data_IF_692066003168
#
_entry.id   IF_692066003168
#
_cell.length_a   1.000
_cell.length_b   1.000
_cell.length_c   1.000
_cell.angle_alpha   90.00
_cell.angle_beta   90.00
_cell.angle_gamma   90.00
#
_symmetry.space_group_name_H-M   'P 1'
#
loop_
_entity.id
_entity.type
_entity.pdbx_description
1 polymer ?
#
# COMPACT_ATOMS: atom_id res chain seq x y z
N UNK A 1 -8.84 8.01 2.02
CA UNK A 1 -10.04 7.26 1.62
C UNK A 1 -8.97 5.92 0.57
N UNK A 2 -10.09 5.03 1.41
CA UNK A 2 -9.42 3.35 0.87
C UNK A 2 -10.28 3.10 -0.40
N UNK A 3 -9.22 3.21 -1.40
CA UNK A 3 -9.98 2.42 -2.19
C UNK A 3 -9.42 0.69 -2.53
N UNK A 4 -10.59 0.20 -2.59
CA UNK A 4 -10.60 -1.26 -3.34
C UNK A 4 -9.40 -1.73 -4.83
N UNK A 5 -8.77 -2.84 -4.76
CA UNK A 5 -8.16 -3.54 -5.79
C UNK A 5 -8.66 -4.73 -5.99
N UNK A 6 -9.38 -5.06 -7.12
CA UNK A 6 -9.66 -6.50 -7.40
C UNK A 6 -8.60 -6.71 -8.98
N UNK A 7 -8.45 -7.99 -8.86
CA UNK A 7 -7.86 -8.55 -10.39
C UNK A 7 -8.97 -9.91 -10.80
N UNK A 8 -9.27 -9.50 -12.09
CA UNK A 8 -10.08 -10.75 -12.87
C UNK A 8 -9.80 -10.86 -14.09
N UNK A 9 -9.67 -11.96 -14.11
CA UNK A 9 -9.23 -12.21 -15.73
C UNK A 9 -8.08 -11.09 -17.15
N UNK A 10 -7.35 -10.74 -16.20
CA UNK A 10 -6.07 -10.14 -16.27
C UNK A 10 -6.58 -8.11 -16.51
N UNK A 11 -7.81 -8.12 -15.60
CA UNK A 11 -8.16 -6.50 -15.60
C UNK A 11 -8.02 -6.43 -13.91
N UNK A 12 -7.24 -4.56 -13.78
CA UNK A 12 -7.57 -4.81 -12.41
C UNK A 12 -8.27 -3.39 -12.18
N UNK A 13 -9.45 -3.64 -11.58
CA UNK A 13 -10.24 -2.58 -10.79
C UNK A 13 -9.85 -1.94 -9.61
N UNK A 14 -9.93 -0.32 -9.86
CA UNK A 14 -10.27 0.03 -8.82
C UNK A 14 -11.82 0.85 -8.56
N UNK A 15 -11.82 0.81 -7.30
CA UNK A 15 -13.28 0.70 -6.61
C UNK A 15 -13.08 2.01 -5.84
N UNK A 16 -14.68 2.56 -5.42
CA UNK A 16 -14.36 3.57 -4.81
C UNK A 16 -15.00 2.93 -3.40
N UNK A 17 -14.90 3.76 -2.40
CA UNK A 17 -15.94 2.70 -1.21
C UNK A 17 -17.29 2.57 -0.78
N UNK A 18 -18.24 3.14 -2.21
CA UNK A 18 -19.33 2.40 -2.33
C UNK A 18 -19.30 0.90 -3.23
N UNK A 19 -18.01 0.14 -3.71
CA UNK A 19 -17.68 -0.75 -4.51
C UNK A 19 -17.80 -0.66 -6.26
N UNK A 20 -18.94 0.60 -6.53
CA UNK A 20 -18.34 0.83 -7.80
C UNK A 20 -17.04 0.75 -8.42
N UNK A 21 -17.47 0.53 -9.30
CA UNK A 21 -15.92 0.87 -10.22
C UNK A 21 -15.44 1.60 -10.91
N UNK A 22 -14.25 2.32 -10.66
CA UNK A 22 -13.97 3.85 -10.97
C UNK A 22 -13.24 3.86 -12.11
N UNK A 23 -12.52 2.30 -12.51
CA UNK A 23 -11.39 2.30 -13.65
C UNK A 23 -11.29 0.93 -13.71
N UNK A 24 -10.60 0.53 -14.58
CA UNK A 24 -10.32 -0.70 -15.23
C UNK A 24 -9.01 -0.64 -16.01
N UNK A 25 -7.90 -1.66 -15.80
CA UNK A 25 -6.63 -1.28 -16.51
C UNK A 25 -6.61 -3.20 -16.63
N UNK A 26 -6.03 -3.25 -18.14
CA UNK A 26 -5.77 -4.55 -18.64
C UNK A 26 -4.20 -3.88 -19.41
N UNK A 27 -3.71 -5.26 -19.26
CA UNK A 27 -2.20 -5.28 -20.18
C UNK A 27 -2.55 -6.43 -21.21
N UNK A 28 -2.63 -6.23 -22.65
CA UNK A 28 -2.15 -7.29 -23.98
C UNK A 28 -1.03 -7.30 -24.05
N UNK A 29 -0.26 -8.65 -23.83
CA UNK A 29 1.00 -8.82 -24.26
C UNK A 29 1.33 -9.82 -25.11
N UNK A 30 1.75 -9.77 -26.45
CA UNK A 30 2.20 -10.65 -27.50
C UNK A 30 3.46 -10.41 -27.78
N UNK A 31 4.06 -11.83 -28.59
CA UNK A 31 5.57 -12.24 -28.65
C UNK A 31 6.82 -10.89 -29.79
N UNK A 32 5.99 -9.73 -29.83
CA UNK A 32 6.82 -8.39 -29.75
C UNK A 32 6.00 -6.94 -29.71
N UNK A 33 5.35 -7.01 -28.43
CA UNK A 33 5.20 -6.12 -28.28
C UNK A 33 4.61 -5.76 -26.68
N UNK A 34 3.62 -4.61 -26.63
CA UNK A 34 2.99 -4.45 -25.26
C UNK A 34 1.88 -3.73 -25.78
N UNK A 35 0.52 -4.12 -25.43
CA UNK A 35 -0.38 -2.81 -25.41
C UNK A 35 -1.27 -2.68 -24.11
N UNK A 36 -1.55 -1.62 -23.09
CA UNK A 36 -1.72 -0.89 -22.30
C UNK A 36 -3.29 -0.78 -22.57
N UNK A 37 -3.90 -1.38 -22.42
CA UNK A 37 -5.41 -0.41 -22.39
C UNK A 37 -6.23 0.14 -20.83
N UNK A 38 -6.35 1.23 -21.09
CA UNK A 38 -7.13 1.85 -19.69
C UNK A 38 -8.60 2.01 -20.23
N UNK A 39 -9.32 1.27 -19.46
CA UNK A 39 -10.75 1.74 -19.51
C UNK A 39 -11.40 2.33 -18.42
N UNK A 40 -11.62 3.55 -18.48
CA UNK A 40 -13.14 4.39 -17.65
C UNK A 40 -14.25 4.38 -17.56
N UNK A 41 -14.49 3.79 -16.75
CA UNK A 41 -15.77 3.31 -16.27
C UNK A 41 -16.84 4.47 -16.16
N UNK A 42 -17.86 4.42 -16.45
CA UNK A 42 -18.93 5.33 -16.59
C UNK A 42 -19.47 5.38 -15.26
N UNK A 43 -20.83 5.92 -14.83
CA UNK A 43 -21.40 5.60 -13.05
C UNK A 43 -22.61 4.30 -13.80
N UNK A 44 -22.58 4.18 -14.87
CA UNK A 44 -23.67 2.93 -15.18
C UNK A 44 -22.47 1.67 -14.97
N UNK A 45 -20.91 1.56 -14.63
CA UNK A 45 -20.49 0.54 -14.95
C UNK A 45 -20.13 0.51 -16.47
N UNK A 46 -20.35 0.56 -17.39
CA UNK A 46 -20.13 0.55 -18.56
C UNK A 46 -18.77 1.62 -18.76
N UNK A 47 -17.93 1.06 -20.18
CA UNK A 47 -17.00 1.74 -20.29
C UNK A 47 -16.87 3.02 -21.02
N UNK A 48 -17.05 4.25 -20.17
CA UNK A 48 -17.31 5.33 -21.09
C UNK A 48 -16.33 6.00 -21.83
N UNK A 49 -14.67 5.95 -21.34
CA UNK A 49 -13.92 5.91 -22.26
C UNK A 49 -12.68 5.12 -22.34
N UNK A 50 -11.75 5.22 -23.51
CA UNK A 50 -10.91 3.93 -23.41
C UNK A 50 -9.80 4.52 -24.26
N UNK A 51 -8.85 4.44 -23.41
CA UNK A 51 -7.08 4.95 -23.83
C UNK A 51 -6.30 3.87 -24.16
N UNK A 52 -6.19 3.90 -25.01
CA UNK A 52 -4.92 2.32 -25.61
C UNK A 52 -3.58 3.18 -25.41
N UNK A 53 -2.51 2.76 -25.30
CA UNK A 53 -0.80 2.88 -25.80
C UNK A 53 -0.34 1.45 -26.01
N UNK A 54 -0.03 1.67 -27.03
CA UNK A 54 0.85 0.22 -27.37
C UNK A 54 2.31 0.58 -27.85
N UNK A 55 3.43 0.03 -27.26
CA UNK A 55 4.56 0.16 -28.02
C UNK A 55 5.30 -1.75 -28.21
N UNK A 56 6.03 -1.48 -29.12
CA UNK A 56 6.73 -2.65 -29.02
C UNK A 56 8.18 -2.94 -28.04
N UNK A 57 8.21 -3.26 -26.91
CA UNK A 57 9.06 -3.81 -26.10
C UNK A 57 9.70 -4.92 -26.58
N UNK A 58 11.34 -5.33 -26.77
CA UNK A 58 11.69 -6.41 -26.71
C UNK A 58 11.85 -7.40 -25.62
N UNK A 59 11.77 -8.52 -25.53
CA UNK A 59 12.21 -9.72 -24.24
C UNK A 59 13.50 -9.80 -23.99
N UNK A 60 14.44 -8.77 -24.54
CA UNK A 60 15.40 -9.15 -24.30
C UNK A 60 15.59 -7.63 -22.64
N UNK A 61 14.93 -6.95 -22.53
CA UNK A 61 14.63 -5.81 -21.48
C UNK A 61 14.32 -6.24 -20.31
N UNK A 62 15.29 -7.14 -19.41
CA UNK A 62 14.74 -8.25 -18.25
C UNK A 62 13.87 -6.63 -17.30
N UNK A 63 14.53 -5.98 -17.12
CA UNK A 63 14.00 -5.03 -16.50
C UNK A 63 13.15 -3.98 -16.99
N UNK A 64 12.14 -3.82 -16.87
CA UNK A 64 11.23 -2.43 -17.43
C UNK A 64 10.21 -1.70 -16.28
N UNK A 65 11.03 -0.91 -15.85
CA UNK A 65 9.73 0.21 -14.61
C UNK A 65 8.81 0.96 -15.69
N UNK A 66 7.79 0.24 -15.29
CA UNK A 66 6.88 1.22 -16.05
C UNK A 66 5.79 2.13 -15.07
N UNK A 67 6.05 3.49 -15.19
CA UNK A 67 4.93 4.14 -14.19
C UNK A 67 4.08 4.68 -14.94
N UNK A 68 2.98 4.27 -14.40
CA UNK A 68 1.41 5.15 -14.75
C UNK A 68 1.26 6.16 -13.75
N UNK A 69 0.54 7.16 -13.99
CA UNK A 69 0.34 8.35 -13.32
C UNK A 69 -0.89 9.54 -13.80
N UNK A 70 -2.03 8.83 -12.97
CA UNK A 70 -3.32 9.33 -13.64
C UNK A 70 -3.10 10.57 -12.82
N UNK A 71 -2.77 12.21 -13.52
CA UNK A 71 -3.12 13.37 -13.43
C UNK A 71 -4.46 13.73 -13.54
N UNK A 72 -5.10 13.57 -12.63
CA UNK A 72 -6.55 14.19 -12.24
C UNK A 72 -6.88 15.55 -12.07
N UNK A 73 -5.97 16.29 -11.69
CA UNK A 73 -5.90 17.53 -12.21
C UNK A 73 -6.06 17.92 -13.65
N UNK A 74 -5.40 17.53 -14.62
CA UNK A 74 -5.53 17.95 -15.97
C UNK A 74 -5.76 16.90 -17.01
N UNK A 75 -6.62 15.89 -16.39
CA UNK A 75 -7.11 14.87 -17.60
C UNK A 75 -6.50 14.12 -17.79
N UNK A 76 -5.44 13.31 -17.61
CA UNK A 76 -3.95 13.00 -18.22
C UNK A 76 -3.86 11.30 -17.51
N UNK A 77 -3.55 10.53 -18.38
CA UNK A 77 -2.91 9.28 -17.73
C UNK A 77 -1.23 9.86 -18.89
N UNK A 78 -0.16 9.93 -17.54
CA UNK A 78 1.08 9.73 -18.27
C UNK A 78 1.59 8.18 -18.29
N UNK A 79 2.28 7.93 -18.92
CA UNK A 79 3.42 6.97 -19.06
C UNK A 79 4.56 6.84 -18.74
N UNK A 80 5.25 6.22 -17.74
CA UNK A 80 6.94 6.37 -18.02
C UNK A 80 7.58 5.59 -18.34
N UNK A 81 8.45 5.67 -18.29
CA UNK A 81 9.31 3.73 -18.81
C UNK A 81 10.93 4.11 -18.18
N UNK A 82 11.03 3.49 -17.42
CA UNK A 82 12.55 3.78 -16.28
C UNK A 82 12.58 5.33 -16.31
N UNK A 83 11.70 5.95 -15.67
CA UNK A 83 10.90 7.37 -15.39
C UNK A 83 11.14 8.59 -16.40
N UNK A 84 11.40 7.51 -17.40
CA UNK A 84 10.92 8.58 -18.52
C UNK A 84 9.35 8.80 -19.13
N UNK A 85 9.21 9.91 -19.54
CA UNK A 85 7.76 10.49 -20.07
C UNK A 85 7.92 9.65 -21.64
N UNK A 86 7.03 8.63 -21.52
CA UNK A 86 6.69 7.98 -22.92
C UNK A 86 5.19 8.13 -23.74
N UNK A 87 4.54 9.09 -22.87
CA UNK A 87 3.60 8.98 -23.70
C UNK A 87 2.28 9.97 -22.62
N UNK A 88 1.68 10.78 -22.70
CA UNK A 88 0.81 11.47 -21.90
C UNK A 88 -0.86 11.34 -23.09
N UNK A 89 -1.76 10.85 -22.13
CA UNK A 89 -3.18 10.41 -22.62
C UNK A 89 -4.30 11.37 -22.58
N UNK A 90 -4.69 12.22 -23.21
CA UNK A 90 -5.63 13.06 -22.38
C UNK A 90 -7.38 11.86 -22.43
N UNK A 91 -7.42 11.50 -20.90
CA UNK A 91 -8.63 10.91 -20.70
C UNK A 91 -9.59 11.74 -19.43
N UNK A 92 -11.33 11.73 -19.54
CA UNK A 92 -11.93 12.34 -18.78
C UNK A 92 -11.86 11.88 -17.28
N UNK A 93 -10.88 12.23 -16.53
CA UNK A 93 -10.53 11.89 -15.17
C UNK A 93 -11.30 12.24 -14.23
N UNK A 94 -11.69 13.44 -14.17
CA UNK A 94 -12.05 14.22 -13.65
C UNK A 94 -13.69 13.99 -12.79
N UNK A 95 -14.16 13.91 -14.08
CA UNK A 95 -15.68 13.29 -14.05
C UNK A 95 -15.94 12.42 -13.27
N UNK A 96 -15.40 11.16 -13.58
CA UNK A 96 -15.49 9.90 -12.68
C UNK A 96 -14.83 9.71 -11.27
N UNK A 97 -14.01 11.07 -10.98
CA UNK A 97 -13.18 10.82 -9.37
C UNK A 97 -13.50 12.02 -9.10
N UNK A 98 -14.63 12.76 -9.07
CA UNK A 98 -15.33 13.54 -8.38
C UNK A 98 -15.41 13.73 -7.03
N UNK A 99 -14.63 14.04 -5.96
CA UNK A 99 -15.28 13.83 -4.75
C UNK A 99 -13.73 13.21 -4.30
N UNK A 100 -12.68 12.55 -4.98
CA UNK A 100 -11.39 11.85 -4.48
C UNK A 100 -9.75 13.26 -4.27
N UNK A 101 -9.64 12.57 -2.91
CA UNK A 101 -8.40 13.55 -2.72
C UNK A 101 -7.03 13.02 -3.66
N UNK A 102 -7.15 12.16 -4.12
CA UNK A 102 -6.05 11.56 -4.73
C UNK A 102 -5.91 12.63 -6.10
N UNK A 103 -5.09 13.27 -6.34
CA UNK A 103 -4.67 13.61 -7.59
C UNK A 103 -3.66 13.02 -8.70
N UNK A 104 -2.68 11.86 -8.07
CA UNK A 104 -2.34 10.67 -8.77
C UNK A 104 -1.98 8.98 -8.27
N UNK A 105 -1.92 8.59 -9.00
CA UNK A 105 -2.29 6.82 -9.08
C UNK A 105 -0.95 6.43 -9.54
N UNK A 106 0.35 5.46 -9.45
CA UNK A 106 0.60 4.46 -10.10
C UNK A 106 1.12 3.15 -9.18
N UNK A 107 1.26 2.51 -10.30
CA UNK A 107 1.75 1.09 -10.26
C UNK A 107 2.97 0.45 -10.71
N UNK A 108 3.39 -0.87 -10.05
CA UNK A 108 5.02 -1.40 -11.06
C UNK A 108 4.50 -3.08 -11.47
N UNK A 109 4.70 -2.78 -12.29
CA UNK A 109 4.79 -4.70 -13.16
C UNK A 109 6.01 -4.99 -12.91
N UNK A 110 6.35 -6.10 -12.06
CA UNK A 110 7.24 -7.04 -11.42
C UNK A 110 7.50 -7.92 -12.84
N UNK A 111 6.69 -8.82 -13.49
CA UNK A 111 7.01 -9.98 -14.36
C UNK A 111 5.87 -9.73 -15.95
N UNK A 112 6.24 -10.39 -16.85
CA UNK A 112 5.73 -10.43 -18.22
C UNK A 112 4.92 -11.73 -17.95
N UNK A 113 3.50 -12.11 -18.12
CA UNK A 113 2.34 -13.31 -18.31
C UNK A 113 1.43 -13.13 -17.18
N UNK A 114 1.90 -12.87 -15.94
CA UNK A 114 0.07 -12.38 -15.09
C UNK A 114 0.60 -10.93 -14.46
N UNK A 115 -0.29 -10.10 -14.55
CA UNK A 115 0.12 -8.69 -13.53
C UNK A 115 -0.16 -8.92 -12.56
N UNK A 116 1.26 -8.77 -11.93
CA UNK A 116 1.61 -8.83 -10.32
C UNK A 116 1.65 -7.54 -10.05
N UNK A 117 0.93 -6.88 -8.96
CA UNK A 117 1.63 -5.50 -8.36
C UNK A 117 2.21 -5.81 -7.27
N UNK A 118 3.32 -5.01 -7.06
CA UNK A 118 3.53 -5.05 -5.64
C UNK A 118 3.25 -4.19 -4.31
N UNK A 119 2.77 -3.03 -5.30
CA UNK A 119 2.05 -1.48 -4.28
C UNK A 119 1.90 -1.03 -5.21
N UNK A 120 1.11 -0.14 -4.58
CA UNK A 120 0.18 1.42 -5.33
C UNK A 120 0.40 2.74 -4.27
N UNK A 121 0.70 3.67 -4.99
CA UNK A 121 0.78 4.83 -4.00
C UNK A 121 0.09 5.64 -4.49
N UNK A 122 -0.85 6.18 -3.97
CA UNK A 122 -2.21 7.32 -4.06
C UNK A 122 -1.33 8.43 -3.39
N UNK A 123 -1.45 9.40 -3.75
CA UNK A 123 -1.17 10.59 -3.68
C UNK A 123 -1.43 11.74 -3.82
N UNK A 124 -1.52 12.91 -3.16
CA UNK A 124 -2.14 14.24 -4.24
C UNK A 124 -0.64 15.27 -5.03
N UNK A 125 0.45 14.80 -5.05
CA UNK A 125 1.67 14.85 -5.73
C UNK A 125 2.29 14.04 -6.87
N UNK A 126 2.81 14.19 -7.66
CA UNK A 126 3.54 13.37 -8.65
C UNK A 126 4.61 12.63 -7.66
N UNK A 127 4.24 11.66 -7.65
CA UNK A 127 4.96 10.01 -7.17
C UNK A 127 5.90 9.32 -8.06
N UNK A 128 6.37 9.92 -9.16
CA UNK A 128 7.43 9.62 -9.97
C UNK A 128 8.44 9.28 -9.16
N UNK A 129 9.50 7.84 -9.48
CA UNK A 129 10.36 7.37 -9.01
C UNK A 129 10.28 7.44 -7.35
N UNK A 130 9.25 7.36 -6.90
CA UNK A 130 9.09 6.95 -5.29
C UNK A 130 8.99 5.29 -5.34
N UNK A 131 9.14 4.74 -4.13
CA UNK A 131 9.10 3.21 -4.12
C UNK A 131 8.76 2.92 -2.79
N UNK A 132 8.69 1.64 -2.38
CA UNK A 132 7.89 1.06 -1.26
C UNK A 132 9.04 0.00 -0.95
N UNK A 133 9.48 0.66 0.16
CA UNK A 133 10.25 -0.67 0.76
C UNK A 133 9.41 -1.40 2.22
N UNK A 134 8.98 -2.52 2.09
CA UNK A 134 8.38 -3.19 3.16
C UNK A 134 9.84 -4.23 4.12
N UNK A 135 9.31 -3.55 4.95
CA UNK A 135 10.42 -4.00 6.51
C UNK A 135 9.70 -5.30 7.23
N UNK A 136 10.26 -6.18 7.37
CA UNK A 136 9.49 -7.38 8.24
C UNK A 136 10.09 -7.33 9.54
N UNK A 137 9.39 -7.84 10.59
CA UNK A 137 9.61 -8.18 11.87
C UNK A 137 10.95 -9.16 12.25
N UNK A 138 11.96 -8.94 12.28
CA UNK A 138 12.79 -9.81 12.66
C UNK A 138 13.47 -9.79 14.23
N UNK A 139 12.55 -9.24 15.15
CA UNK A 139 13.02 -9.51 16.66
C UNK A 139 12.09 -9.02 17.43
N UNK A 140 12.22 -9.54 18.81
CA UNK A 140 11.34 -8.92 19.79
C UNK A 140 11.26 -7.32 19.80
N UNK A 141 10.39 -6.35 20.44
CA UNK A 141 10.27 -5.15 20.52
C UNK A 141 10.37 -5.22 22.25
N UNK A 142 10.34 -3.56 22.60
CA UNK A 142 9.73 -3.41 23.95
C UNK A 142 9.16 -4.03 24.80
N UNK A 143 7.84 -3.99 24.44
CA UNK A 143 6.03 -4.56 24.71
C UNK A 143 5.65 -6.28 24.37
N UNK A 144 5.72 -7.65 24.79
CA UNK A 144 5.86 -8.74 24.70
C UNK A 144 4.71 -9.07 25.44
N UNK A 145 3.68 -8.60 25.15
CA UNK A 145 2.45 -8.92 26.66
C UNK A 145 1.41 -9.90 25.41
N UNK A 146 1.88 -10.82 24.16
CA UNK A 146 1.06 -11.49 23.62
C UNK A 146 1.86 -12.45 24.00
N UNK A 147 0.87 -14.38 23.38
CA UNK A 147 1.48 -15.09 23.77
C UNK A 147 2.43 -15.89 23.07
N UNK A 148 2.21 -15.31 22.14
CA UNK A 148 3.71 -15.43 21.11
C UNK A 148 4.48 -14.68 20.00
N UNK A 149 5.55 -15.34 19.32
CA UNK A 149 6.68 -14.29 18.81
C UNK A 149 6.70 -13.95 17.50
N UNK A 150 7.98 -13.52 17.31
CA UNK A 150 8.11 -12.97 15.31
C UNK A 150 7.71 -13.98 14.43
N UNK A 151 8.31 -14.91 15.18
CA UNK A 151 7.82 -16.00 13.97
C UNK A 151 6.81 -16.66 13.41
N UNK A 152 6.06 -16.48 14.66
CA UNK A 152 4.22 -16.88 14.27
C UNK A 152 3.44 -15.29 13.60
N UNK A 153 3.93 -14.51 13.42
CA UNK A 153 3.55 -13.50 12.11
C UNK A 153 4.34 -13.48 11.37
N UNK A 154 5.62 -13.76 11.12
CA UNK A 154 6.25 -14.04 10.32
C UNK A 154 5.86 -15.41 8.77
N UNK A 155 4.64 -16.29 9.52
CA UNK A 155 4.43 -17.37 8.41
C UNK A 155 3.12 -16.86 7.69
N UNK A 156 3.51 -17.84 6.59
CA UNK A 156 3.04 -17.54 5.10
C UNK A 156 1.02 -17.65 5.31
N UNK A 157 0.39 -18.56 6.20
CA UNK A 157 -0.54 -18.54 6.83
C UNK A 157 -0.76 -18.41 8.29
N UNK A 158 -1.83 -17.19 8.00
CA UNK A 158 -2.24 -16.59 9.72
C UNK A 158 -3.47 -17.18 10.34
N UNK A 159 -2.90 -17.74 11.58
CA UNK A 159 -4.46 -18.49 11.64
C UNK A 159 -5.08 -18.15 12.93
N UNK A 160 -5.78 -18.71 13.70
CA UNK A 160 -6.19 -18.32 14.91
C UNK A 160 -5.98 -19.32 16.05
N UNK A 161 -4.56 -20.64 15.21
CA UNK A 161 -3.96 -21.89 15.80
C UNK A 161 -2.61 -21.02 16.29
N UNK A 162 -1.96 -20.20 15.24
CA UNK A 162 -0.60 -19.86 15.06
C UNK A 162 -0.71 -18.05 15.27
N UNK A 163 -1.36 -17.33 15.39
CA UNK A 163 -1.15 -16.30 15.14
C UNK A 163 -1.14 -15.75 16.76
N UNK A 164 -0.39 -14.91 16.96
CA UNK A 164 -0.23 -13.84 18.16
C UNK A 164 -1.63 -13.47 19.17
N UNK A 165 -1.85 -14.05 19.90
CA UNK A 165 -3.20 -13.70 20.79
C UNK A 165 -2.78 -13.31 22.17
N UNK A 166 -3.85 -12.55 22.81
CA UNK A 166 -3.98 -12.05 23.86
C UNK A 166 -5.44 -12.04 24.14
N UNK A 167 -5.94 -12.28 25.70
CA UNK A 167 -7.28 -11.93 25.83
C UNK A 167 -7.15 -10.53 26.92
N UNK A 168 -6.31 -10.18 27.42
CA UNK A 168 -5.65 -9.25 28.35
C UNK A 168 -6.34 -8.17 27.45
N UNK A 169 -6.96 -6.78 28.12
CA UNK A 169 -7.35 -5.39 27.50
C UNK A 169 -5.96 -4.41 27.94
N UNK A 170 -5.80 -3.54 26.98
CA UNK A 170 -4.09 -3.15 27.01
C UNK A 170 -3.37 -3.61 26.48
N UNK A 171 -3.39 -4.77 26.32
CA UNK A 171 -1.96 -5.27 26.01
C UNK A 171 -1.19 -4.96 25.05
N UNK A 172 0.32 -4.78 24.49
CA UNK A 172 0.99 -4.54 23.74
C UNK A 172 1.75 -5.58 23.39
N UNK A 173 1.73 -5.66 21.61
CA UNK A 173 3.36 -6.09 21.27
C UNK A 173 3.55 -5.19 20.40
N UNK A 174 5.08 -4.96 20.41
CA UNK A 174 6.37 -4.42 19.05
C UNK A 174 7.52 -5.15 18.67
N UNK A 175 7.76 -4.97 17.75
CA UNK A 175 8.85 -5.62 17.12
C UNK A 175 9.86 -4.66 16.82
N UNK A 176 11.05 -5.30 16.41
CA UNK A 176 11.92 -4.10 15.79
C UNK A 176 12.10 -5.18 14.21
N UNK A 177 12.96 -4.21 13.01
CA UNK A 177 12.59 -4.85 11.85
C UNK A 177 13.89 -4.59 11.27
N UNK A 178 13.90 -5.46 10.04
CA UNK A 178 15.28 -5.21 9.40
C UNK A 178 15.31 -4.01 8.50
N UNK A 179 17.01 -3.58 9.20
CA UNK A 179 17.13 -2.45 8.32
C UNK A 179 17.14 -1.89 7.03
N UNK A 180 16.68 -0.83 6.50
CA UNK A 180 16.57 -0.34 4.98
C UNK A 180 17.93 -0.38 4.33
N UNK A 181 18.41 -1.24 3.28
CA UNK A 181 19.59 -1.53 2.63
C UNK A 181 20.01 -0.41 2.56
N UNK A 182 21.02 -0.31 2.79
CA UNK A 182 22.52 0.72 2.79
C UNK A 182 22.35 1.43 0.73
N UNK A 183 22.14 0.63 0.16
CA UNK A 183 21.97 1.04 -1.59
C UNK A 183 20.98 2.27 -2.03
N UNK A 184 19.89 1.66 -0.73
CA UNK A 184 18.94 2.50 -0.82
C UNK A 184 18.54 3.62 -0.41
N UNK A 185 19.55 3.86 1.07
CA UNK A 185 19.58 5.45 2.08
C UNK A 185 20.96 6.23 1.09
N UNK A 186 21.44 6.13 0.23
CA UNK A 186 22.36 6.68 -0.49
C UNK A 186 21.63 7.52 -1.23
N UNK A 187 20.40 7.03 -2.18
CA UNK A 187 19.50 7.71 -3.46
C UNK A 187 18.35 8.04 -3.06
N UNK A 188 18.23 8.05 -2.13
CA UNK A 188 16.14 8.23 -2.08
C UNK A 188 16.12 8.84 -0.10
N UNK A 189 14.63 9.26 -0.42
CA UNK A 189 14.41 9.78 0.94
C UNK A 189 13.63 9.25 1.56
N UNK A 190 13.39 9.26 2.84
CA UNK A 190 12.04 8.62 3.03
C UNK A 190 11.04 9.89 3.40
N UNK A 191 10.10 9.59 2.43
CA UNK A 191 8.46 10.35 2.18
C UNK A 191 6.94 10.01 3.20
N UNK A 192 7.35 9.15 3.86
CA UNK A 192 6.34 8.29 4.63
C UNK A 192 6.80 7.42 5.32
N UNK A 193 6.21 7.32 6.23
CA UNK A 193 6.61 5.41 7.00
C UNK A 193 4.86 5.08 7.58
N UNK A 194 4.49 4.12 7.29
CA UNK A 194 3.23 3.20 7.38
C UNK A 194 3.36 2.32 8.10
N UNK A 195 2.32 1.97 8.94
CA UNK A 195 2.32 0.40 9.75
C UNK A 195 1.28 -0.30 9.26
N UNK A 196 1.02 -1.32 8.98
CA UNK A 196 0.05 -2.26 8.86
C UNK A 196 -0.18 -3.04 9.73
N UNK A 197 -1.41 -3.39 10.57
CA UNK A 197 -1.85 -4.77 11.79
C UNK A 197 -2.77 -5.12 10.87
N UNK A 198 -2.98 -6.57 10.85
CA UNK A 198 -4.04 -7.25 10.37
C UNK A 198 -4.30 -8.32 11.74
N UNK A 199 -5.74 -8.13 12.30
CA UNK A 199 -6.20 -8.63 13.29
C UNK A 199 -7.64 -9.33 13.21
N UNK A 200 -7.84 -10.03 14.20
CA UNK A 200 -9.36 -10.60 14.20
C UNK A 200 -9.17 -11.09 15.95
N UNK A 201 -10.42 -10.85 16.24
CA UNK A 201 -10.90 -11.08 17.48
C UNK A 201 -12.10 -12.04 17.81
N UNK A 202 -12.24 -12.98 18.99
CA UNK A 202 -13.22 -13.83 19.70
C UNK A 202 -13.70 -13.22 20.19
N UNK A 203 -14.35 -13.16 20.21
CA UNK A 203 -15.65 -12.24 21.30
C UNK A 203 -16.08 -10.85 21.59
N UNK A 204 -15.53 -9.87 22.82
CA UNK A 204 -16.00 -8.46 22.99
C UNK A 204 -15.20 -7.57 22.66
N UNK A 205 -13.44 -8.03 22.55
CA UNK A 205 -12.59 -7.30 22.09
C UNK A 205 -13.22 -6.52 20.37
N UNK A 206 -13.06 -4.96 20.93
CA UNK A 206 -13.66 -4.56 20.00
C UNK A 206 -12.85 -3.35 18.98
N UNK A 207 -11.56 -2.66 19.52
CA UNK A 207 -10.53 -2.13 19.36
C UNK A 207 -8.94 -2.52 18.78
N UNK A 208 -8.31 -2.31 17.91
CA UNK A 208 -7.22 -2.40 18.23
C UNK A 208 -6.57 -1.32 16.91
N UNK A 209 -5.45 -0.45 17.86
CA UNK A 209 -4.37 0.54 17.63
C UNK A 209 -3.01 0.29 17.09
N UNK A 210 -2.64 0.86 15.92
CA UNK A 210 -1.24 1.03 15.60
C UNK A 210 -0.26 1.46 17.06
N UNK A 211 0.85 1.15 16.85
CA UNK A 211 1.42 2.02 17.86
C UNK A 211 3.19 2.33 17.20
N UNK A 212 3.69 2.95 17.25
CA UNK A 212 5.29 3.14 17.38
C UNK A 212 5.80 3.78 18.14
N UNK A 213 7.41 3.40 18.40
CA UNK A 213 8.16 3.53 19.31
C UNK A 213 9.54 4.64 18.47
N UNK A 214 9.35 5.77 18.88
CA UNK A 214 10.65 6.59 18.62
C UNK A 214 11.64 6.46 19.54
N UNK A 215 12.51 6.36 19.60
CA UNK A 215 13.73 6.63 20.46
C UNK A 215 13.48 6.39 21.87
N UNK A 216 12.83 5.59 21.68
CA UNK A 216 12.21 4.82 23.54
C UNK A 216 11.27 5.19 23.81
N UNK A 217 10.19 6.64 23.10
CA UNK A 217 8.79 7.14 23.50
C UNK A 217 8.01 6.13 22.27
N UNK A 218 6.72 5.95 23.28
CA UNK A 218 5.67 5.44 22.37
C UNK A 218 4.74 6.20 21.70
N UNK A 219 4.08 6.45 20.42
CA UNK A 219 3.49 7.17 19.82
C UNK A 219 2.04 6.27 19.53
N UNK A 220 1.31 6.03 19.81
CA UNK A 220 -0.36 5.78 19.62
C UNK A 220 -0.46 6.36 18.13
N UNK A 221 -0.96 5.98 16.83
CA UNK A 221 -1.70 6.00 15.94
C UNK A 221 -2.75 6.74 15.74
N UNK A 222 -3.44 7.56 15.03
CA UNK A 222 -4.98 7.93 15.23
C UNK A 222 -5.86 7.06 14.76
N UNK A 223 -5.54 5.94 13.82
CA UNK A 223 -6.61 4.80 13.35
C UNK A 223 -6.78 3.80 14.29
N UNK A 224 -8.12 3.72 15.14
CA UNK A 224 -8.58 2.91 15.87
C UNK A 224 -9.62 1.88 15.29
N UNK A 225 -9.33 1.02 15.05
CA UNK A 225 -10.51 0.00 14.17
C UNK A 225 -11.16 -0.91 14.74
N UNK A 226 -12.09 -1.06 14.53
CA UNK A 226 -13.34 -2.45 14.83
C UNK A 226 -12.96 -3.67 14.21
N UNK A 227 -11.91 -4.88 15.08
CA UNK A 227 -11.78 -6.26 14.62
C UNK A 227 -12.09 -7.16 14.87
N UNK A 228 -13.96 -6.68 14.61
CA UNK A 228 -15.38 -7.58 15.53
C UNK A 228 -15.32 -8.24 13.47
N UNK A 229 -14.85 -9.29 12.83
CA UNK A 229 -14.65 -10.04 12.14
C UNK A 229 -13.74 -11.40 11.99
N UNK A 230 -14.40 -12.37 12.35
CA UNK A 230 -13.58 -13.77 11.97
C UNK A 230 -12.96 -13.89 10.69
N UNK A 231 -11.79 -12.62 10.18
CA UNK A 231 -11.86 -12.70 9.14
C UNK A 231 -10.33 -11.33 8.92
N UNK A 232 -9.35 -12.25 8.44
CA UNK A 232 -8.14 -10.95 8.23
C UNK A 232 -7.77 -10.35 7.24
N UNK A 233 -9.42 -9.84 7.14
CA UNK A 233 -9.52 -9.40 5.33
C UNK A 233 -8.78 -7.80 5.19
N UNK A 234 -9.02 -7.13 6.24
CA UNK A 234 -8.62 -6.03 6.20
C UNK A 234 -7.56 -5.36 7.18
N UNK A 235 -6.60 -4.56 6.43
CA UNK A 235 -5.49 -4.58 7.26
C UNK A 235 -6.05 -2.67 8.21
N UNK A 236 -5.29 -2.30 9.12
CA UNK A 236 -5.14 -1.02 9.76
C UNK A 236 -3.67 -0.17 9.22
N UNK A 237 -4.20 0.40 8.90
CA UNK A 237 -3.16 1.11 8.09
C UNK A 237 -3.01 2.73 8.46
N UNK A 238 -1.81 2.82 9.28
CA UNK A 238 -1.30 4.10 9.89
C UNK A 238 -0.51 4.21 8.75
N UNK A 239 -0.23 6.15 8.34
CA UNK A 239 0.59 6.55 7.72
C UNK A 239 1.46 7.86 8.88
N UNK A 240 2.41 8.31 8.50
CA UNK A 240 3.12 9.61 9.37
C UNK A 240 4.29 9.68 7.70
N UNK A 241 3.80 10.72 7.56
CA UNK A 241 4.72 12.17 6.91
C UNK A 241 6.12 12.10 7.61
N UNK A 242 5.83 12.76 8.48
CA UNK A 242 6.82 13.57 9.55
C UNK A 242 6.96 12.07 10.78
N UNK A 243 8.30 12.43 11.38
CA UNK A 243 8.59 11.94 12.55
C UNK A 243 7.62 12.70 13.67
N UNK A 244 6.73 11.34 14.71
CA UNK A 244 5.65 12.42 15.60
C UNK A 244 6.46 12.98 16.71
N UNK A 245 7.77 12.58 17.20
CA UNK A 245 8.26 13.39 17.93
C UNK A 245 9.16 14.48 17.57
N UNK A 246 9.88 14.53 16.55
CA UNK A 246 10.50 15.58 15.95
C UNK A 246 9.56 17.08 15.37
N UNK A 247 8.61 16.27 14.56
CA UNK A 247 8.22 16.97 13.67
C UNK A 247 8.93 17.11 12.50
N UNK A 248 9.54 16.59 12.06
CA UNK A 248 10.59 16.96 11.00
C UNK A 248 10.48 15.31 9.58
N UNK A 249 10.81 15.45 8.73
CA UNK A 249 11.01 14.38 7.93
C UNK A 249 11.65 13.29 8.31
N UNK A 250 11.36 12.46 8.61
CA UNK A 250 11.62 10.87 8.44
C UNK A 250 13.51 10.86 8.33
N UNK A 251 14.66 10.23 8.64
CA UNK A 251 16.03 10.04 8.13
C UNK A 251 15.65 8.34 8.27
N UNK A 252 16.81 7.83 7.22
CA UNK A 252 17.39 6.54 7.44
C UNK A 252 17.25 5.81 8.65
N UNK A 253 18.09 6.15 9.89
CA UNK A 253 18.49 6.29 11.00
C UNK A 253 17.48 6.00 11.81
N UNK A 254 16.19 7.35 11.46
CA UNK A 254 15.85 6.97 12.66
C UNK A 254 14.64 5.98 12.11
N UNK A 255 14.56 5.43 10.87
CA UNK A 255 13.59 4.40 10.30
C UNK A 255 13.97 2.91 11.04
N UNK A 256 15.34 2.97 11.16
CA UNK A 256 16.00 1.87 10.86
C UNK A 256 15.68 1.41 12.50
N UNK A 257 15.85 2.68 13.34
CA UNK A 257 15.32 2.51 14.81
C UNK A 257 14.16 2.50 15.44
N UNK A 258 13.56 2.26 14.78
CA UNK A 258 11.91 2.15 15.02
C UNK A 258 11.37 0.67 15.85
N UNK A 259 10.59 0.86 16.44
CA UNK A 259 9.36 -0.38 17.01
C UNK A 259 8.15 0.29 16.55
N UNK A 260 7.63 -1.40 15.81
CA UNK A 260 6.14 -1.23 15.49
C UNK A 260 5.66 -2.21 16.10
N UNK A 261 4.22 -1.56 16.23
CA UNK A 261 3.24 -3.22 16.88
C UNK A 261 2.03 -2.14 17.04
N UNK A 262 1.10 -2.87 18.02
CA UNK A 262 -0.26 -2.60 18.07
C UNK A 262 -0.68 -3.07 19.54
N UNK A 263 -1.46 -2.49 19.98
CA UNK A 263 -2.02 -2.44 21.24
C UNK A 263 -4.23 -2.57 20.85
N UNK A 264 -4.30 -3.55 22.37
CA UNK A 264 -5.92 -3.57 21.93
C UNK A 264 -6.59 -2.38 22.91
N UNK A 265 -7.33 -1.85 22.36
CA UNK A 265 -8.38 -0.58 23.07
C UNK A 265 -8.84 -1.29 24.80
N UNK A 266 -9.09 -0.30 25.35
CA UNK A 266 -9.87 -0.69 26.46
C UNK A 266 -11.32 -0.22 25.86
N UNK A 267 -12.21 -1.19 26.29
CA UNK A 267 -13.64 -1.05 26.25
C UNK A 267 -13.75 0.76 27.19
N UNK A 268 -14.26 1.58 26.80
CA UNK A 268 -14.39 3.10 26.90
C UNK A 268 -16.28 2.80 26.81
#
# INVERSE_FOLDING_TARGET
MEYNVSNANNYMYLHKPDGSILMGFNTTVWTSGHQLKFNIYGPDGSVAHQAVWSRNVYYSDSTANFDYCFDLANDEIKIYLNENLQATISAPLKENWSGSEASYLRFYILRYGALTFSQMVVADEKTVGWRVKTLTPDSAGTYQEYSGDVSDINSIALSSETANSTDTHGAKQTYQYTDVQSEIQTDMKVAAVAVETVGNSIGTLSSLSNIVIVDGEEYKLPNTTDVQSNNFGTGIVDQMDVNPRTGLAWTFDEVNSLEFGFTVEDLT
#
